data_IF_343098057500
#
_entry.id   IF_343098057500
#
_cell.length_a   1.000
_cell.length_b   1.000
_cell.length_c   1.000
_cell.angle_alpha   90.00
_cell.angle_beta   90.00
_cell.angle_gamma   90.00
#
_symmetry.space_group_name_H-M   'P 1'
#
loop_
_entity.id
_entity.type
_entity.pdbx_description
1 polymer ?
#
# COMPACT_ATOMS: atom_id res chain seq x y z
N UNK A 1 -5.62 -24.84 2.12
CA UNK A 1 -5.17 -23.54 1.26
C UNK A 1 -6.41 -23.21 0.04
N UNK A 2 -5.96 -22.08 0.27
CA UNK A 2 -7.78 -21.05 -0.55
C UNK A 2 -7.54 -21.60 -1.49
N UNK A 3 -8.77 -21.93 -2.12
CA UNK A 3 -9.16 -22.50 -3.70
C UNK A 3 -8.51 -21.15 -5.08
N UNK A 4 -7.47 -21.52 -5.82
CA UNK A 4 -7.32 -20.61 -6.69
C UNK A 4 -8.24 -19.94 -7.65
N UNK A 5 -8.43 -18.78 -7.30
CA UNK A 5 -9.72 -17.99 -8.29
C UNK A 5 -9.48 -17.80 -9.82
N UNK A 6 -10.08 -17.45 -10.83
CA UNK A 6 -9.70 -16.96 -11.39
C UNK A 6 -9.87 -15.82 -11.92
N UNK A 7 -8.93 -14.75 -12.37
CA UNK A 7 -9.40 -13.36 -13.20
C UNK A 7 -10.44 -12.97 -13.55
N UNK A 8 -11.50 -11.81 -13.17
CA UNK A 8 -12.97 -11.57 -13.66
C UNK A 8 -12.42 -11.38 -14.67
N UNK A 9 -13.53 -11.33 -15.86
CA UNK A 9 -13.19 -11.57 -17.52
C UNK A 9 -14.61 -11.00 -17.48
N UNK A 10 -16.06 -10.95 -17.01
CA UNK A 10 -16.99 -10.47 -17.11
C UNK A 10 -17.39 -9.88 -16.07
N UNK A 11 -18.99 -9.22 -16.04
CA UNK A 11 -19.44 -8.46 -15.52
C UNK A 11 -19.96 -9.44 -13.88
N UNK A 12 -20.07 -10.76 -14.05
CA UNK A 12 -20.11 -11.39 -13.02
C UNK A 12 -18.78 -11.42 -11.89
N UNK A 13 -18.39 -11.53 -11.14
CA UNK A 13 -17.18 -11.09 -9.91
C UNK A 13 -17.25 -12.57 -8.76
N UNK A 14 -18.41 -13.53 -8.63
CA UNK A 14 -18.49 -14.78 -8.24
C UNK A 14 -17.42 -15.86 -8.47
N UNK A 15 -17.03 -15.88 -7.48
CA UNK A 15 -15.77 -17.00 -7.66
C UNK A 15 -14.54 -16.45 -8.36
N UNK A 16 -14.29 -15.29 -8.46
CA UNK A 16 -13.32 -14.48 -9.66
C UNK A 16 -12.81 -13.86 -8.70
N UNK A 17 -11.29 -13.16 -8.69
CA UNK A 17 -10.74 -12.33 -8.06
C UNK A 17 -10.34 -11.11 -9.21
N UNK A 18 -10.40 -9.68 -8.75
CA UNK A 18 -9.89 -8.55 -9.54
C UNK A 18 -9.07 -7.87 -8.66
N UNK A 19 -8.77 -6.82 -9.74
CA UNK A 19 -7.27 -5.69 -9.10
C UNK A 19 -8.52 -4.81 -7.74
N UNK A 20 -7.69 -4.81 -6.43
CA UNK A 20 -7.76 -3.98 -5.39
C UNK A 20 -6.79 -2.43 -5.47
N UNK A 21 -7.43 -1.43 -5.57
CA UNK A 21 -6.99 -0.20 -5.08
C UNK A 21 -6.75 0.03 -4.00
N UNK A 22 -6.12 -0.57 -3.30
CA UNK A 22 -5.97 0.03 -1.16
C UNK A 22 -6.23 1.71 -1.34
N UNK A 23 -5.64 2.20 -2.03
CA UNK A 23 -5.86 3.91 -2.11
C UNK A 23 -7.07 3.70 -3.22
N UNK A 24 -8.51 3.89 -2.99
CA UNK A 24 -9.46 3.98 -3.96
C UNK A 24 -9.00 5.22 -5.15
N UNK A 25 -9.24 4.60 -6.43
CA UNK A 25 -8.83 5.35 -7.50
C UNK A 25 -9.62 6.90 -7.68
N UNK A 26 -11.08 6.63 -7.44
CA UNK A 26 -11.64 7.70 -7.46
C UNK A 26 -11.95 8.22 -6.19
N UNK A 27 -11.35 8.06 -5.27
CA UNK A 27 -10.36 9.14 -3.90
C UNK A 27 -9.16 9.84 -4.33
N UNK A 28 -8.39 9.01 -5.13
CA UNK A 28 -6.99 9.61 -5.43
C UNK A 28 -7.55 10.51 -6.41
N UNK A 29 -8.45 10.44 -7.25
CA UNK A 29 -8.42 11.25 -9.20
C UNK A 29 -7.12 10.56 -9.45
N UNK A 30 -6.66 9.18 -9.59
CA UNK A 30 -5.92 8.52 -10.49
C UNK A 30 -6.43 8.30 -12.21
N UNK A 31 -5.73 8.55 -13.14
CA UNK A 31 -6.35 8.50 -14.13
C UNK A 31 -6.41 7.01 -14.39
N UNK A 32 -7.07 6.97 -15.94
CA UNK A 32 -7.16 5.79 -16.03
C UNK A 32 -5.98 4.70 -16.51
N UNK A 33 -5.96 3.35 -16.67
CA UNK A 33 -4.43 2.38 -17.53
C UNK A 33 -4.32 3.13 -18.20
N UNK A 34 -5.16 3.27 -19.52
CA UNK A 34 -4.85 3.88 -20.97
C UNK A 34 -3.97 4.88 -20.92
N UNK A 35 -4.28 5.61 -20.27
CA UNK A 35 -3.19 7.10 -20.45
C UNK A 35 -2.07 6.61 -18.97
N UNK A 36 -2.05 5.97 -18.74
CA UNK A 36 -0.48 4.94 -18.17
C UNK A 36 0.40 4.58 -18.72
N UNK A 37 1.27 5.02 -19.98
CA UNK A 37 2.14 4.47 -20.56
C UNK A 37 3.28 3.64 -19.61
N UNK A 38 3.71 4.52 -18.44
CA UNK A 38 4.91 4.21 -17.68
C UNK A 38 4.83 2.66 -17.07
N UNK A 39 5.67 1.72 -17.21
CA UNK A 39 5.15 0.02 -17.36
C UNK A 39 6.00 -0.56 -16.37
N UNK A 40 7.68 0.37 -15.99
CA UNK A 40 8.08 -0.83 -15.14
C UNK A 40 8.89 0.35 -14.02
N UNK A 41 8.21 1.41 -13.55
CA UNK A 41 8.88 1.85 -12.66
C UNK A 41 9.40 2.56 -12.52
N UNK A 42 11.11 2.61 -13.84
CA UNK A 42 12.22 3.60 -13.90
C UNK A 42 12.27 5.00 -14.26
N UNK A 43 11.18 5.19 -14.71
CA UNK A 43 11.01 6.39 -15.07
C UNK A 43 10.41 7.15 -13.66
N UNK A 44 9.43 6.49 -13.11
CA UNK A 44 9.20 6.76 -12.08
C UNK A 44 10.39 7.42 -11.42
N UNK A 45 11.27 6.85 -11.29
CA UNK A 45 12.73 7.33 -9.85
C UNK A 45 13.20 7.98 -10.71
N UNK A 46 13.52 8.40 -12.10
CA UNK A 46 14.55 9.40 -12.73
C UNK A 46 13.49 10.68 -13.33
N UNK A 47 12.40 10.82 -13.05
CA UNK A 47 11.59 11.91 -13.95
C UNK A 47 10.22 12.37 -13.04
N UNK A 48 10.60 13.15 -12.90
CA UNK A 48 9.42 14.00 -12.55
C UNK A 48 7.98 13.83 -12.07
N UNK A 49 7.56 12.71 -13.41
CA UNK A 49 6.71 11.62 -13.13
C UNK A 49 6.36 11.06 -12.08
N UNK A 50 7.44 11.15 -11.12
CA UNK A 50 7.50 10.39 -9.76
C UNK A 50 5.75 10.70 -8.88
N UNK A 51 6.07 11.78 -9.48
CA UNK A 51 4.24 12.35 -8.19
C UNK A 51 3.18 12.28 -9.41
N UNK A 52 3.61 12.06 -10.37
CA UNK A 52 1.89 11.84 -11.04
C UNK A 52 0.78 10.81 -10.70
N UNK A 53 -0.28 11.19 -10.65
CA UNK A 53 -1.11 10.09 -9.98
C UNK A 53 -1.46 8.99 -11.43
N UNK A 54 -1.10 9.17 -12.25
CA UNK A 54 -1.07 8.15 -13.12
C UNK A 54 -0.68 7.10 -13.07
N UNK A 55 0.96 7.05 -12.18
CA UNK A 55 1.81 5.90 -11.82
C UNK A 55 0.90 5.45 -10.56
N UNK A 56 -0.24 5.80 -9.87
CA UNK A 56 -0.44 5.67 -8.96
C UNK A 56 -1.44 4.47 -8.86
N UNK A 57 -2.26 4.39 -10.43
CA UNK A 57 -3.13 3.64 -10.38
C UNK A 57 -2.75 2.08 -11.29
N UNK A 58 -1.41 1.91 -11.44
CA UNK A 58 -0.37 0.79 -11.82
C UNK A 58 0.36 0.69 -10.33
N UNK A 59 0.54 1.22 -9.77
CA UNK A 59 1.82 0.83 -8.70
C UNK A 59 1.27 -0.43 -7.96
N UNK A 60 1.79 -1.58 -8.00
CA UNK A 60 2.39 -2.61 -7.59
C UNK A 60 2.29 -2.63 -5.70
N UNK A 61 2.36 -1.67 -4.94
CA UNK A 61 2.42 -1.62 -3.84
C UNK A 61 0.89 -1.25 -3.12
N UNK A 62 0.49 -0.71 -4.30
CA UNK A 62 -1.06 -0.31 -3.84
C UNK A 62 -2.35 -1.10 -4.50
N UNK A 63 -1.99 -1.90 -5.55
CA UNK A 63 -2.55 -3.20 -5.61
C UNK A 63 -2.80 -4.20 -4.73
N UNK A 64 -3.66 -5.15 -4.70
CA UNK A 64 -3.94 -6.02 -4.23
C UNK A 64 -4.60 -7.52 -4.74
N UNK A 65 -4.68 -8.44 -5.08
CA UNK A 65 -5.35 -9.36 -5.93
C UNK A 65 -7.01 -9.38 -4.54
N UNK A 66 -7.83 -9.33 -4.75
CA UNK A 66 -9.04 -9.46 -3.87
C UNK A 66 -10.01 -10.30 -4.66
N UNK A 67 -10.85 -10.78 -3.73
CA UNK A 67 -12.17 -11.60 -4.08
C UNK A 67 -13.29 -10.85 -4.48
N UNK A 68 -13.97 -10.77 -6.10
CA UNK A 68 -14.28 -9.88 -6.50
C UNK A 68 -15.39 -9.48 -5.71
N UNK A 69 -16.64 -10.05 -5.32
CA UNK A 69 -17.75 -9.40 -4.26
C UNK A 69 -16.95 -8.88 -3.02
N UNK A 70 -16.03 -9.02 -2.78
CA UNK A 70 -15.74 -8.16 -1.52
C UNK A 70 -14.86 -6.65 -2.11
N UNK A 71 -14.03 -6.77 -3.24
CA UNK A 71 -13.87 -6.00 -3.75
C UNK A 71 -15.00 -5.10 -4.06
N UNK A 72 -15.78 -5.58 -4.29
CA UNK A 72 -17.23 -4.69 -5.21
C UNK A 72 -17.95 -4.04 -3.51
N UNK A 73 -17.87 -4.74 -2.30
CA UNK A 73 -18.49 -4.52 -1.02
C UNK A 73 -17.44 -3.03 -1.14
N UNK A 74 -16.35 -3.49 -0.85
CA UNK A 74 -15.33 -2.33 -0.11
C UNK A 74 -15.76 -1.23 -1.18
N UNK A 75 -15.95 -0.57 -2.44
CA UNK A 75 -16.06 -0.17 -3.01
C UNK A 75 -14.94 1.30 -3.12
N UNK A 76 -15.49 2.39 -2.70
CA UNK A 76 -14.45 3.48 -2.58
C UNK A 76 -14.68 3.93 -1.06
N UNK A 77 -15.52 3.12 -0.02
CA UNK A 77 -15.41 3.32 1.20
C UNK A 77 -14.19 3.65 2.17
N UNK A 78 -14.35 4.64 2.87
CA UNK A 78 -12.88 4.53 3.71
C UNK A 78 -12.89 3.64 4.82
N UNK A 79 -11.24 3.42 5.07
CA UNK A 79 -11.16 2.45 6.05
C UNK A 79 -11.58 2.50 7.62
N UNK A 80 -12.36 2.64 8.10
CA UNK A 80 -12.78 2.45 9.80
C UNK A 80 -14.05 2.33 10.18
N UNK A 81 -14.41 2.84 10.78
CA UNK A 81 -15.62 2.38 11.69
C UNK A 81 -17.24 3.35 11.07
N UNK A 82 -18.25 2.36 10.36
CA UNK A 82 -19.16 2.70 10.02
C UNK A 82 -18.95 3.08 8.48
N UNK A 83 -17.77 2.81 8.30
CA UNK A 83 -17.48 2.42 6.33
C UNK A 83 -16.83 1.52 6.34
N UNK A 84 -15.48 0.54 5.85
CA UNK A 84 -15.24 -0.42 5.69
C UNK A 84 -14.08 -1.21 6.83
N UNK A 85 -14.41 -2.22 7.39
CA UNK A 85 -13.56 -2.41 8.64
C UNK A 85 -13.15 -3.50 8.30
N UNK A 86 -12.90 -4.04 6.39
CA UNK A 86 -12.58 -5.56 6.44
C UNK A 86 -13.01 -6.38 6.30
N UNK A 87 -12.83 -7.81 5.62
CA UNK A 87 -14.03 -8.84 5.42
C UNK A 87 -14.07 -9.51 6.68
N UNK A 88 -15.21 -10.19 6.94
CA UNK A 88 -15.54 -11.18 7.90
C UNK A 88 -15.01 -12.44 7.94
N UNK A 89 -14.79 -12.82 9.14
CA UNK A 89 -14.01 -14.29 9.02
C UNK A 89 -12.41 -14.53 7.92
N UNK A 90 -12.10 -13.68 7.71
CA UNK A 90 -10.54 -13.69 7.46
C UNK A 90 -9.36 -14.73 8.07
N UNK A 91 -8.54 -15.66 7.82
CA UNK A 91 -7.46 -16.82 8.43
C UNK A 91 -6.46 -15.20 8.14
N UNK A 92 -6.50 -15.06 9.15
CA UNK A 92 -5.50 -14.38 9.36
C UNK A 92 -5.44 -12.33 8.58
N UNK A 93 -4.94 -11.20 9.63
CA UNK A 93 -4.81 -10.42 8.88
C UNK A 93 -4.19 -9.92 7.87
N UNK A 94 -5.17 -9.13 7.07
CA UNK A 94 -4.47 -8.14 6.04
C UNK A 94 -4.60 -6.58 6.50
N UNK A 95 -4.99 -6.26 7.75
CA UNK A 95 -5.15 -4.72 7.82
C UNK A 95 -4.01 -4.07 7.99
N UNK A 96 -2.64 -4.83 8.97
CA UNK A 96 -1.68 -3.72 8.47
C UNK A 96 -0.97 -3.98 7.27
N UNK A 97 -1.25 -5.03 6.33
CA UNK A 97 -0.63 -4.31 5.32
C UNK A 97 -1.17 -3.39 4.37
N UNK A 98 -2.49 -3.65 4.37
CA UNK A 98 -3.52 -2.24 3.77
C UNK A 98 -3.66 -0.94 4.16
N UNK A 99 -2.94 -1.38 5.51
CA UNK A 99 -2.58 0.68 6.09
C UNK A 99 -1.14 0.70 5.96
N UNK A 100 -0.45 -0.18 5.30
CA UNK A 100 1.19 0.43 5.10
C UNK A 100 1.03 0.78 3.48
N UNK A 101 -0.01 0.11 2.68
CA UNK A 101 -0.18 0.16 1.10
C UNK A 101 -0.91 1.54 1.22
N UNK A 102 -1.75 1.78 1.80
CA UNK A 102 -2.34 3.62 1.61
C UNK A 102 -1.05 4.54 2.41
N UNK A 103 -0.84 4.21 3.48
CA UNK A 103 0.01 5.21 3.85
C UNK A 103 1.05 5.67 3.06
N UNK A 104 1.68 4.24 2.53
CA UNK A 104 3.18 4.00 1.41
C UNK A 104 2.17 5.26 -0.04
N UNK A 105 1.02 5.55 -0.33
CA UNK A 105 0.79 5.92 -1.19
C UNK A 105 1.02 7.75 -0.99
N UNK A 106 0.65 7.71 -0.03
CA UNK A 106 0.54 9.40 0.53
C UNK A 106 2.23 9.89 0.64
N UNK A 107 3.63 9.03 1.31
CA UNK A 107 4.64 9.22 0.60
C UNK A 107 5.04 9.07 -0.88
N UNK A 108 4.73 8.41 -1.61
CA UNK A 108 4.72 8.42 -3.12
C UNK A 108 4.38 9.06 -3.63
N UNK A 109 2.98 9.71 -3.71
CA UNK A 109 2.23 10.44 -4.72
C UNK A 109 1.91 11.97 -4.27
N UNK A 110 2.21 12.87 -4.86
CA UNK A 110 1.70 14.44 -4.40
C UNK A 110 0.58 14.78 -4.61
N UNK A 111 -0.21 15.19 -3.66
CA UNK A 111 -1.95 15.22 -3.43
C UNK A 111 -2.23 14.13 -3.47
N UNK A 112 -1.83 13.18 -2.74
CA UNK A 112 -2.61 12.03 -1.95
C UNK A 112 -2.03 12.40 -0.31
N UNK A 113 -3.15 12.30 0.54
CA UNK A 113 -3.43 12.40 1.95
C UNK A 113 -4.19 11.59 2.47
N UNK A 114 -3.84 10.80 3.85
CA UNK A 114 -3.70 10.68 4.48
C UNK A 114 -4.79 11.35 5.99
N UNK A 115 -5.72 11.57 6.20
CA UNK A 115 -6.33 11.95 7.26
C UNK A 115 -7.00 11.52 8.50
N UNK A 116 -7.54 12.50 9.23
CA UNK A 116 -8.44 11.42 10.46
C UNK A 116 -9.78 11.86 9.45
N UNK A 117 -11.10 10.70 9.97
CA UNK A 117 -12.08 10.60 9.83
C UNK A 117 -12.84 10.21 7.82
N UNK A 118 -13.59 10.89 7.87
CA UNK A 118 -14.19 10.60 6.61
C UNK A 118 -14.70 11.84 5.53
N UNK A 119 -13.21 12.67 5.02
CA UNK A 119 -13.12 13.76 3.91
C UNK A 119 -13.80 13.31 2.68
N UNK A 120 -15.48 13.07 2.67
CA UNK A 120 -16.43 12.94 1.53
C UNK A 120 -15.74 14.33 0.55
N UNK A 121 -16.28 14.07 -0.34
CA UNK A 121 -16.05 15.30 -1.95
C UNK A 121 -14.54 15.84 -1.78
N UNK A 122 -13.85 15.69 -1.19
CA UNK A 122 -12.16 15.96 -1.19
C UNK A 122 -11.52 15.00 -2.25
N UNK A 123 -10.85 15.36 -2.91
CA UNK A 123 -10.26 14.48 -4.16
C UNK A 123 -8.49 14.63 -3.58
N UNK A 124 -7.87 13.08 -3.58
CA UNK A 124 -6.82 12.95 -2.85
C UNK A 124 -6.56 13.05 -1.13
N UNK A 125 -8.01 13.00 -0.75
CA UNK A 125 -7.73 12.67 0.85
C UNK A 125 -8.14 11.60 0.77
N UNK A 126 -7.76 10.79 2.30
CA UNK A 126 -8.55 9.11 2.40
C UNK A 126 -8.43 8.88 3.56
N UNK A 127 -8.92 8.30 4.21
CA UNK A 127 -9.06 8.53 5.76
C UNK A 127 -9.82 6.93 6.02
N UNK A 128 -9.69 6.42 7.57
CA UNK A 128 -9.46 7.34 8.68
C UNK A 128 -8.00 6.72 9.05
N UNK A 129 -7.12 8.16 9.17
CA UNK A 129 -5.77 7.61 9.63
C UNK A 129 -5.50 7.08 11.15
N UNK A 130 -6.10 7.42 12.42
CA UNK A 130 -6.47 6.38 13.37
C UNK A 130 -6.88 5.20 13.40
N UNK A 131 -7.69 4.46 12.42
CA UNK A 131 -7.66 3.34 12.30
C UNK A 131 -6.81 3.01 11.21
N UNK A 132 -6.07 3.44 9.94
CA UNK A 132 -4.95 3.12 9.44
C UNK A 132 -3.45 2.87 10.72
N UNK A 133 -3.34 3.81 11.61
CA UNK A 133 -2.36 3.59 12.75
C UNK A 133 -2.71 1.97 13.62
N UNK A 134 -3.78 1.99 13.99
CA UNK A 134 -4.10 1.02 14.97
C UNK A 134 -4.22 -0.04 13.82
N UNK A 135 -4.36 -0.32 12.58
CA UNK A 135 -4.25 -1.69 11.82
C UNK A 135 -2.92 -1.93 11.47
N UNK A 136 -1.95 -1.11 11.15
CA UNK A 136 -0.66 -0.81 11.60
C UNK A 136 0.06 -1.80 12.13
N UNK A 137 -0.26 -1.37 13.77
CA UNK A 137 0.26 -1.56 15.19
C UNK A 137 -0.19 -2.75 15.53
N UNK A 138 -1.56 -3.69 14.63
CA UNK A 138 -1.78 -4.90 15.77
C UNK A 138 -1.82 -5.89 14.60
N UNK A 139 -1.13 -5.30 13.26
CA UNK A 139 -0.54 -6.67 12.65
C UNK A 139 0.76 -5.80 11.89
N UNK A 140 2.08 -6.18 12.32
CA UNK A 140 3.18 -5.87 12.07
C UNK A 140 3.69 -7.05 10.62
N UNK A 141 4.49 -6.54 9.97
CA UNK A 141 5.15 -6.80 8.70
C UNK A 141 5.31 -8.41 8.80
N UNK A 142 4.65 -9.08 7.97
CA UNK A 142 5.18 -10.77 7.90
C UNK A 142 6.17 -11.28 6.36
N UNK A 143 6.14 -12.45 6.87
CA UNK A 143 6.69 -12.89 5.35
C UNK A 143 6.74 -12.72 4.19
N UNK A 144 5.32 -13.11 4.28
CA UNK A 144 4.75 -12.64 3.11
C UNK A 144 4.37 -11.13 2.55
N UNK A 145 4.56 -10.31 3.31
CA UNK A 145 4.53 -9.13 2.87
C UNK A 145 6.33 -8.90 2.70
N UNK A 146 7.22 -9.00 3.30
CA UNK A 146 8.63 -9.13 3.14
C UNK A 146 8.45 -9.52 1.90
N UNK A 147 8.02 -10.80 1.61
CA UNK A 147 8.57 -11.58 0.28
C UNK A 147 7.73 -10.46 -0.75
N UNK A 148 6.80 -10.03 -1.20
CA UNK A 148 5.97 -9.59 -1.71
C UNK A 148 7.05 -7.94 -2.25
N UNK A 149 7.59 -7.09 -0.71
CA UNK A 149 8.21 -6.48 -1.50
C UNK A 149 9.59 -6.37 -1.61
N UNK A 150 9.97 -7.15 -1.72
CA UNK A 150 11.50 -7.84 -2.67
C UNK A 150 10.86 -7.94 -3.68
N UNK A 151 9.90 -9.10 -4.45
CA UNK A 151 9.25 -9.35 -5.81
C UNK A 151 8.69 -7.98 -6.78
N UNK A 152 8.00 -7.02 -5.88
CA UNK A 152 7.47 -5.66 -6.72
C UNK A 152 9.10 -5.05 -6.60
N UNK A 153 9.88 -4.63 -5.99
CA UNK A 153 11.40 -4.26 -6.29
C UNK A 153 11.91 -4.63 -7.51
N UNK A 154 11.96 -5.95 -7.59
CA UNK A 154 12.45 -6.40 -8.90
C UNK A 154 11.77 -6.01 -10.05
N UNK A 155 10.87 -5.77 -10.19
CA UNK A 155 10.07 -4.95 -11.56
C UNK A 155 10.13 -3.61 -11.43
N UNK A 156 9.37 -3.02 -10.43
CA UNK A 156 9.35 -1.24 -10.28
C UNK A 156 10.50 -0.40 -9.37
N UNK A 157 11.41 -0.98 -9.06
CA UNK A 157 12.88 -0.89 -8.20
C UNK A 157 12.19 0.40 -7.21
N UNK A 158 11.55 -0.02 -6.90
CA UNK A 158 11.42 1.03 -5.38
C UNK A 158 10.64 -0.31 -4.29
N UNK A 159 10.79 0.11 -3.23
CA UNK A 159 10.34 -0.58 -1.82
C UNK A 159 9.37 0.21 -1.11
N UNK A 160 8.37 -0.46 -0.56
CA UNK A 160 7.61 0.03 0.62
C UNK A 160 8.37 0.35 2.21
N UNK A 161 8.37 1.34 2.03
CA UNK A 161 9.81 1.52 3.58
C UNK A 161 8.61 1.65 5.07
N UNK A 162 7.72 1.65 4.81
CA UNK A 162 6.81 0.75 5.49
C UNK A 162 6.68 -1.01 6.07
N UNK A 163 7.10 -1.45 5.57
CA UNK A 163 7.52 -3.00 5.32
C UNK A 163 8.97 -3.14 6.27
N UNK A 164 9.55 -2.75 5.38
CA UNK A 164 11.20 -2.60 6.00
C UNK A 164 11.29 -1.92 7.39
N UNK A 165 11.07 -0.93 7.06
CA UNK A 165 11.34 -0.36 8.57
C UNK A 165 9.89 0.02 9.18
N UNK A 166 8.78 -0.61 9.45
CA UNK A 166 7.45 -0.28 10.26
C UNK A 166 7.38 1.46 11.31
N UNK A 167 8.33 0.95 12.35
CA UNK A 167 8.37 2.07 12.91
C UNK A 167 8.43 3.35 12.21
N UNK A 168 8.76 3.68 10.73
CA UNK A 168 8.64 4.63 10.52
C UNK A 168 7.16 5.22 10.59
N UNK A 169 6.30 4.55 10.32
CA UNK A 169 5.07 5.30 10.27
C UNK A 169 4.80 6.14 12.10
N UNK A 170 5.22 5.62 12.87
CA UNK A 170 5.57 6.34 14.19
C UNK A 170 6.05 7.73 14.05
N UNK A 171 7.21 7.49 13.41
CA UNK A 171 7.60 9.35 13.49
C UNK A 171 6.66 10.31 12.50
N UNK A 172 5.92 9.69 11.62
CA UNK A 172 5.69 10.25 10.44
C UNK A 172 3.80 10.68 10.62
N UNK A 173 2.87 9.99 11.59
CA UNK A 173 1.74 10.16 11.95
C UNK A 173 1.47 9.54 13.35
N UNK A 174 2.41 8.54 13.57
CA UNK A 174 2.31 8.05 14.95
C UNK A 174 2.53 9.29 16.04
N UNK A 175 3.25 8.22 17.15
CA UNK A 175 3.56 8.79 18.53
C UNK A 175 5.06 9.32 18.95
N UNK A 176 5.71 9.32 17.52
CA UNK A 176 7.19 9.73 17.14
C UNK A 176 7.14 10.98 16.47
N UNK A 177 6.14 11.98 16.25
CA UNK A 177 6.48 12.87 15.14
C UNK A 177 6.77 14.22 16.09
N UNK A 178 7.94 14.19 15.04
CA UNK A 178 8.69 15.81 15.29
C UNK A 178 10.04 15.46 16.23
N UNK A 179 10.41 13.81 16.66
CA UNK A 179 11.89 13.08 16.79
C UNK A 179 12.18 12.89 15.69
N UNK A 180 13.54 12.62 16.12
CA UNK A 180 14.27 12.55 14.97
C UNK A 180 15.04 10.41 15.09
N UNK A 181 14.08 9.81 13.65
CA UNK A 181 14.69 8.79 13.47
C UNK A 181 15.63 8.41 13.13
N UNK A 182 16.56 7.23 13.65
CA UNK A 182 17.60 7.00 13.51
C UNK A 182 17.63 5.55 13.48
N UNK A 183 18.29 4.56 12.23
CA UNK A 183 18.52 3.31 12.30
C UNK A 183 19.24 2.72 13.30
N UNK A 184 18.66 1.82 13.98
CA UNK A 184 19.78 1.47 14.70
C UNK A 184 21.12 0.12 13.91
N UNK A 185 21.56 0.70 13.73
CA UNK A 185 22.73 0.12 12.95
C UNK A 185 22.88 -1.50 14.46
N UNK A 186 22.36 -2.51 13.91
CA UNK A 186 22.53 -3.42 14.79
C UNK A 186 24.14 -4.35 14.08
N UNK A 187 25.31 -4.21 14.85
CA UNK A 187 26.26 -4.57 14.74
C UNK A 187 26.56 -6.46 14.33
N UNK A 188 25.24 -6.58 13.81
CA UNK A 188 25.48 -8.38 13.55
C UNK A 188 25.83 -8.75 11.98
N UNK A 189 25.82 -7.58 11.24
CA UNK A 189 26.25 -7.87 10.11
C UNK A 189 27.91 -7.79 9.74
N UNK A 190 28.49 -8.74 10.36
CA UNK A 190 29.83 -9.02 10.32
C UNK A 190 30.30 -9.09 8.53
N UNK A 191 30.35 -8.33 7.90
CA UNK A 191 30.53 -8.55 6.40
C UNK A 191 31.81 -7.98 6.64
N UNK A 192 32.78 -8.78 7.11
CA UNK A 192 34.40 -8.53 6.39
C UNK A 192 34.59 -8.97 5.27
N UNK A 193 34.81 -7.40 4.55
CA UNK A 193 35.36 -7.10 3.46
C UNK A 193 36.90 -7.07 3.56
N UNK A 194 37.08 -8.98 3.46
CA UNK A 194 38.60 -8.92 2.92
C UNK A 194 39.06 -8.38 1.65
N UNK A 195 39.26 -7.31 1.62
CA UNK A 195 39.95 -6.68 0.87
C UNK A 195 41.79 -7.16 0.60
N UNK A 196 41.53 -8.18 -0.20
CA UNK A 196 42.97 -8.47 -0.63
C UNK A 196 43.73 -7.82 -1.78
N UNK A 197 44.86 -6.87 -1.05
CA UNK A 197 45.83 -6.19 -2.04
C UNK A 197 46.61 -6.71 -2.70
#
# INVERSE_FOLDING_TARGET
GRPKLDYQTTSNNIGTWNREHTFPRSRGGFNSIDLDDMRDGKEVFWNTNADSLRHGNSDAHALRASYGPENSIRNNQFYGPGEYVGPSGTLGSFKGDVARSVLYMQIRYNGLQVVNGYPDGLTGQFGDLATLLEWHRNDPPDDYEMRRNNVVYTWQFNRNPFIDEPELVEYLWGTHVGDIWSQSLSLSDNYETQIKV
#
